data_IF_914471977929
#
_entry.id   IF_914471977929
#
_cell.length_a   1.000
_cell.length_b   1.000
_cell.length_c   1.000
_cell.angle_alpha   90.00
_cell.angle_beta   90.00
_cell.angle_gamma   90.00
#
_symmetry.space_group_name_H-M   'P 1'
#
loop_
_entity.id
_entity.type
_entity.pdbx_description
1 polymer ?
#
# COMPACT_ATOMS: atom_id res chain seq x y z
N UNK A 1 2.20 15.69 6.20
CA UNK A 1 3.26 15.47 5.50
C UNK A 1 4.94 14.75 5.39
N UNK A 2 4.88 14.98 4.43
CA UNK A 2 5.66 12.97 4.62
C UNK A 2 7.26 13.80 4.21
N UNK A 3 8.30 13.06 4.88
CA UNK A 3 9.86 13.29 4.76
C UNK A 3 10.24 12.36 4.90
N UNK A 4 11.43 11.88 3.34
CA UNK A 4 12.30 10.85 3.55
C UNK A 4 13.77 11.32 3.54
N UNK A 5 14.30 10.63 4.39
CA UNK A 5 15.84 11.24 4.58
C UNK A 5 16.72 10.06 4.46
N UNK A 6 17.55 10.35 3.22
CA UNK A 6 18.51 9.25 2.92
C UNK A 6 18.29 7.83 2.79
N UNK A 7 16.79 7.49 2.13
CA UNK A 7 16.27 6.45 2.25
C UNK A 7 17.11 5.62 1.13
N UNK A 8 17.98 4.14 1.55
CA UNK A 8 18.88 3.20 0.79
C UNK A 8 17.89 2.07 1.18
N UNK A 9 17.96 1.36 0.04
CA UNK A 9 17.64 -0.16 0.16
C UNK A 9 17.58 -0.69 -0.44
N UNK A 10 19.14 -2.22 0.04
CA UNK A 10 19.79 -3.30 -0.72
C UNK A 10 19.53 -4.56 -0.45
N UNK A 11 19.33 -5.09 -1.39
CA UNK A 11 18.75 -6.57 -0.94
C UNK A 11 20.26 -7.05 -1.31
N UNK A 12 20.16 -8.35 -0.46
CA UNK A 12 21.71 -9.14 -1.04
C UNK A 12 21.24 -10.76 -1.68
N UNK A 13 21.48 -10.91 -3.07
CA UNK A 13 21.26 -12.06 -3.60
C UNK A 13 22.52 -13.00 -3.38
N UNK A 14 21.97 -14.47 -3.80
CA UNK A 14 22.48 -15.48 -3.58
C UNK A 14 22.51 -16.28 -4.89
N UNK A 15 23.44 -17.12 -5.00
CA UNK A 15 23.29 -17.89 -6.34
C UNK A 15 22.31 -18.92 -6.03
N UNK A 16 23.17 -19.52 -4.46
CA UNK A 16 22.39 -20.78 -4.16
C UNK A 16 22.14 -20.25 -2.59
N UNK A 17 21.15 -21.20 -1.57
CA UNK A 17 21.18 -20.79 -0.49
C UNK A 17 21.84 -21.22 0.47
N UNK A 18 22.82 -22.44 -0.21
CA UNK A 18 23.92 -22.79 1.30
C UNK A 18 25.11 -21.28 1.34
N UNK A 19 25.21 -20.97 0.09
CA UNK A 19 25.90 -19.41 0.25
C UNK A 19 25.67 -18.04 1.29
N UNK A 20 24.28 -18.17 1.40
CA UNK A 20 23.98 -17.38 2.53
C UNK A 20 24.39 -18.27 4.01
N UNK A 21 24.22 -19.21 4.12
CA UNK A 21 24.74 -19.45 5.44
C UNK A 21 26.57 -19.64 5.64
N UNK A 22 27.31 -19.73 4.53
CA UNK A 22 28.74 -19.59 4.12
C UNK A 22 29.20 -18.19 4.60
N UNK A 23 28.13 -17.08 3.65
CA UNK A 23 28.40 -15.77 4.66
C UNK A 23 28.10 -15.47 5.44
N UNK A 24 27.50 -16.16 6.46
CA UNK A 24 27.18 -15.68 8.15
C UNK A 24 28.64 -16.56 9.22
N UNK A 25 29.35 -17.38 8.17
CA UNK A 25 30.77 -17.80 8.78
C UNK A 25 32.25 -16.87 8.41
N UNK A 26 32.65 -16.51 10.40
CA UNK A 26 33.74 -15.73 10.18
C UNK A 26 34.99 -15.86 9.86
N UNK A 27 34.98 -17.17 8.48
CA UNK A 27 36.21 -18.09 7.70
C UNK A 27 35.82 -18.01 6.38
N UNK A 28 34.79 -16.88 5.86
CA UNK A 28 34.93 -16.97 4.50
C UNK A 28 35.33 -15.87 3.66
N UNK A 29 36.35 -15.99 3.31
CA UNK A 29 37.27 -14.82 2.72
C UNK A 29 36.92 -14.00 1.34
N UNK A 30 35.30 -14.23 0.65
CA UNK A 30 34.63 -13.41 -0.02
C UNK A 30 33.08 -13.27 0.01
N UNK A 31 32.23 -12.26 0.33
CA UNK A 31 30.94 -12.24 0.28
C UNK A 31 30.29 -13.10 -1.23
N UNK A 32 30.08 -13.57 -0.92
CA UNK A 32 29.24 -14.54 -1.92
C UNK A 32 27.87 -13.63 -2.47
N UNK A 33 27.52 -13.06 -1.80
CA UNK A 33 26.10 -11.94 -2.26
C UNK A 33 26.63 -11.51 -3.33
N UNK A 34 25.68 -11.15 -3.78
CA UNK A 34 25.64 -9.52 -4.85
C UNK A 34 24.52 -8.47 -4.40
N UNK A 35 24.99 -7.68 -4.30
CA UNK A 35 24.08 -6.66 -3.83
C UNK A 35 23.54 -5.74 -4.97
N UNK A 36 21.67 -6.18 -4.49
CA UNK A 36 21.36 -5.29 -5.69
C UNK A 36 20.78 -3.80 -4.96
N UNK A 37 21.20 -2.63 -5.36
CA UNK A 37 20.19 -1.61 -5.26
C UNK A 37 19.23 -0.96 -5.73
N UNK A 38 17.95 -1.42 -4.72
CA UNK A 38 16.49 -1.12 -5.22
C UNK A 38 16.28 0.70 -4.56
N UNK A 39 17.02 1.23 -3.91
CA UNK A 39 16.91 2.86 -3.66
C UNK A 39 18.13 2.97 -2.79
N UNK A 40 19.31 4.20 -3.55
CA UNK A 40 19.80 4.77 -3.03
C UNK A 40 19.97 6.29 -3.18
N UNK A 41 20.11 6.82 -1.46
CA UNK A 41 20.09 7.96 -1.05
C UNK A 41 18.89 9.24 -1.44
N UNK A 42 17.96 8.65 -1.08
CA UNK A 42 16.60 9.02 -1.70
C UNK A 42 16.22 9.93 -0.60
N UNK A 43 16.36 11.06 -0.98
CA UNK A 43 15.65 12.42 0.07
C UNK A 43 14.32 13.16 -0.63
N UNK A 44 13.26 13.50 -0.05
CA UNK A 44 12.49 14.22 -0.50
C UNK A 44 11.33 14.44 0.73
N UNK A 45 10.74 16.16 0.30
CA UNK A 45 9.30 15.91 1.18
C UNK A 45 8.60 16.46 0.38
N UNK A 46 7.30 16.13 1.17
CA UNK A 46 5.42 16.14 0.52
C UNK A 46 5.17 17.02 1.72
N UNK A 47 4.66 18.38 1.08
CA UNK A 47 3.68 18.85 1.81
C UNK A 47 2.48 18.80 2.27
N UNK A 48 1.73 18.76 3.20
CA UNK A 48 0.25 18.70 3.07
C UNK A 48 -0.49 18.91 2.05
N UNK A 49 -1.13 18.23 1.70
CA UNK A 49 -1.87 18.42 0.38
C UNK A 49 -1.57 18.59 -1.02
N UNK A 50 0.09 18.53 -0.85
CA UNK A 50 0.67 18.24 -2.20
C UNK A 50 -0.06 16.62 -2.83
N UNK A 51 0.61 16.70 -3.91
CA UNK A 51 0.24 15.50 -4.72
C UNK A 51 2.04 15.46 -5.51
N UNK A 52 2.61 14.13 -4.92
CA UNK A 52 3.81 14.13 -5.65
C UNK A 52 3.83 12.33 -6.75
N UNK A 53 4.36 12.91 -8.01
CA UNK A 53 4.09 11.80 -9.08
C UNK A 53 5.50 11.32 -9.13
N UNK A 54 5.14 9.84 -9.30
CA UNK A 54 6.87 8.96 -9.20
C UNK A 54 6.89 8.71 -10.49
N UNK A 55 7.87 8.36 -11.35
CA UNK A 55 7.82 8.61 -12.25
C UNK A 55 9.22 7.48 -13.14
N UNK A 56 9.46 6.62 -13.42
CA UNK A 56 10.68 6.10 -13.91
C UNK A 56 10.27 4.47 -14.79
N UNK A 57 11.56 3.98 -14.95
CA UNK A 57 11.14 2.53 -15.89
C UNK A 57 10.92 1.75 -14.58
N UNK A 58 10.29 0.14 -14.99
CA UNK A 58 10.33 -0.58 -14.20
C UNK A 58 11.65 -1.13 -13.66
N UNK A 59 11.70 -1.44 -12.41
CA UNK A 59 12.58 -1.54 -11.43
C UNK A 59 13.83 -0.49 -11.13
N UNK A 60 13.28 0.79 -11.53
CA UNK A 60 13.41 1.54 -10.93
C UNK A 60 13.65 1.60 -8.87
N UNK A 61 12.32 1.01 -8.33
CA UNK A 61 12.55 0.89 -7.24
C UNK A 61 11.00 1.97 -6.82
N UNK A 62 10.60 2.50 -7.69
CA UNK A 62 9.36 3.49 -7.35
C UNK A 62 8.26 2.47 -6.04
N UNK A 63 7.76 0.96 -6.37
CA UNK A 63 7.36 0.22 -5.34
C UNK A 63 7.93 -0.07 -4.47
N UNK A 64 9.35 -0.68 -4.41
CA UNK A 64 9.97 -0.38 -2.97
C UNK A 64 10.22 0.82 -2.27
N UNK A 65 10.04 2.11 -2.60
CA UNK A 65 9.86 3.45 -2.22
C UNK A 65 8.62 3.65 -1.45
N UNK A 66 7.86 3.22 -2.50
CA UNK A 66 5.99 2.96 -1.96
C UNK A 66 5.93 2.93 -0.45
N UNK A 67 6.46 1.70 -0.74
CA UNK A 67 6.36 0.27 0.25
C UNK A 67 7.07 0.78 1.72
N UNK A 68 8.21 1.59 1.61
CA UNK A 68 8.80 2.13 2.17
C UNK A 68 8.12 3.46 3.58
N UNK A 69 7.98 4.02 2.21
CA UNK A 69 7.16 5.46 2.88
C UNK A 69 5.66 4.61 4.00
N UNK A 70 5.15 3.89 3.07
CA UNK A 70 3.88 2.69 3.76
C UNK A 70 4.45 2.66 5.30
N UNK A 71 5.35 1.96 5.34
CA UNK A 71 5.95 1.42 6.63
C UNK A 71 5.42 -0.05 5.96
N UNK A 72 5.62 -0.85 5.13
CA UNK A 72 5.13 -2.50 5.01
C UNK A 72 6.36 -2.39 4.79
N UNK A 73 8.04 -1.58 4.46
CA UNK A 73 9.40 -2.69 4.10
C UNK A 73 9.86 -1.30 4.98
N UNK A 74 10.78 -2.08 5.79
CA UNK A 74 11.80 -1.53 6.55
C UNK A 74 12.85 -1.07 5.53
N UNK A 75 13.33 0.34 5.25
CA UNK A 75 14.86 1.06 4.76
C UNK A 75 15.85 -0.09 5.14
N UNK A 76 17.04 -0.39 4.81
CA UNK A 76 18.23 -0.68 4.96
C UNK A 76 19.13 0.07 5.91
N UNK A 77 18.66 1.40 4.94
CA UNK A 77 19.21 3.08 5.74
C UNK A 77 18.64 4.17 5.57
N UNK A 78 18.27 5.36 6.30
CA UNK A 78 17.62 6.70 6.44
C UNK A 78 16.45 6.01 7.23
N UNK A 79 15.63 7.05 7.73
CA UNK A 79 14.28 7.31 7.74
C UNK A 79 13.18 7.83 7.21
N UNK A 80 11.57 7.41 7.52
CA UNK A 80 10.56 8.19 7.13
C UNK A 80 9.92 8.84 8.24
N UNK A 81 9.46 10.04 7.79
CA UNK A 81 8.58 10.92 8.61
C UNK A 81 7.79 11.07 8.09
N UNK A 82 6.34 10.55 8.87
CA UNK A 82 5.20 10.96 8.21
C UNK A 82 4.05 11.25 8.99
N UNK A 83 3.40 11.73 9.23
CA UNK A 83 2.38 12.22 9.95
C UNK A 83 1.01 11.98 9.39
N UNK A 84 0.24 11.38 10.43
CA UNK A 84 -1.27 11.20 9.94
C UNK A 84 -1.58 9.56 9.96
N UNK A 85 -2.42 9.16 9.33
CA UNK A 85 -2.97 7.92 8.97
C UNK A 85 -2.42 7.72 7.25
N UNK A 86 -1.81 6.70 7.38
CA UNK A 86 -1.86 6.43 5.76
C UNK A 86 -2.50 5.52 5.57
N UNK A 87 -2.83 5.27 4.26
CA UNK A 87 -3.34 4.42 3.44
C UNK A 87 -2.68 4.33 2.11
N UNK A 88 -2.27 2.82 1.82
CA UNK A 88 -1.45 2.69 0.97
C UNK A 88 -2.23 1.21 0.09
N UNK A 89 -2.47 1.95 -1.62
CA UNK A 89 -3.28 0.66 -2.59
C UNK A 89 -2.12 0.34 -3.19
N UNK A 90 -1.23 -0.33 -2.62
CA UNK A 90 0.28 -0.81 -3.23
C UNK A 90 -0.49 -2.12 -3.88
N UNK A 91 -0.99 -2.88 -2.66
CA UNK A 91 -1.14 -4.32 -2.69
C UNK A 91 -2.92 -4.42 -2.14
N UNK A 92 -3.70 -3.99 -3.05
CA UNK A 92 -5.21 -3.89 -2.62
C UNK A 92 -5.91 -5.23 -2.45
N UNK A 93 -5.99 -5.44 -0.96
CA UNK A 93 -6.78 -6.77 -0.55
C UNK A 93 -5.81 -7.62 0.36
N UNK A 94 -4.57 -6.77 -0.09
CA UNK A 94 -3.69 -7.63 0.79
C UNK A 94 -3.77 -7.30 2.67
N UNK A 95 -3.91 -8.55 3.03
CA UNK A 95 -4.25 -8.19 4.75
C UNK A 95 -6.20 -8.93 4.48
N UNK A 96 -6.71 -8.97 3.38
CA UNK A 96 -8.23 -9.51 3.42
C UNK A 96 -7.87 -11.51 3.56
N UNK A 97 -8.61 -12.00 4.59
CA UNK A 97 -8.65 -13.23 4.86
C UNK A 97 -9.61 -13.71 3.80
N UNK A 98 -8.96 -15.15 3.04
CA UNK A 98 -10.24 -15.58 2.13
C UNK A 98 -10.88 -16.29 2.67
N UNK A 99 -10.85 -16.99 3.75
CA UNK A 99 -12.06 -17.41 4.54
C UNK A 99 -13.17 -16.25 5.29
N UNK A 100 -12.74 -15.16 5.22
CA UNK A 100 -13.78 -14.25 5.92
C UNK A 100 -14.62 -13.41 4.78
N UNK A 101 -15.84 -13.41 5.35
CA UNK A 101 -16.72 -12.79 4.62
C UNK A 101 -16.22 -10.81 4.29
N UNK A 102 -16.68 -10.57 3.19
CA UNK A 102 -16.23 -9.04 2.74
C UNK A 102 -16.55 -8.38 3.93
N UNK A 103 -17.61 -7.97 4.71
CA UNK A 103 -17.73 -7.47 5.84
C UNK A 103 -16.46 -7.54 7.11
N UNK A 104 -16.20 -9.01 7.27
CA UNK A 104 -15.36 -8.93 7.93
C UNK A 104 -13.75 -8.86 7.56
N UNK A 105 -13.74 -8.63 6.51
CA UNK A 105 -12.11 -8.29 6.27
C UNK A 105 -12.45 -6.61 5.65
N UNK A 106 -13.43 -5.78 5.72
CA UNK A 106 -13.90 -4.91 6.00
C UNK A 106 -13.36 -4.05 7.34
N UNK A 107 -13.73 -4.87 8.39
CA UNK A 107 -13.53 -4.64 9.71
C UNK A 107 -12.13 -4.87 9.88
N UNK A 108 -11.26 -6.20 9.71
CA UNK A 108 -10.14 -6.37 9.77
C UNK A 108 -8.90 -5.14 9.14
N UNK A 109 -9.51 -5.00 8.23
CA UNK A 109 -8.56 -3.96 7.12
C UNK A 109 -8.49 -2.51 7.45
N UNK A 110 -9.78 -2.23 8.03
CA UNK A 110 -10.05 -0.76 8.43
C UNK A 110 -9.07 -0.57 10.10
N UNK A 111 -9.33 -1.80 10.60
CA UNK A 111 -8.56 -1.48 12.58
C UNK A 111 -6.79 -1.80 11.71
N UNK A 112 -6.91 -2.33 11.07
CA UNK A 112 -4.96 -1.96 10.87
C UNK A 112 -4.56 -0.91 10.06
N UNK A 113 -5.57 -0.38 9.51
CA UNK A 113 -5.12 1.30 9.30
C UNK A 113 -6.15 2.18 10.34
N UNK A 114 -6.08 1.34 11.51
CA UNK A 114 -6.05 2.04 12.55
C UNK A 114 -7.45 3.08 13.14
N UNK A 115 -8.43 2.39 12.37
CA UNK A 115 -9.83 2.92 12.63
C UNK A 115 -10.60 2.57 13.64
N UNK A 116 -10.89 2.84 15.06
CA UNK A 116 -11.84 2.28 16.43
C UNK A 116 -13.23 1.81 15.34
N UNK A 117 -13.87 0.50 16.07
CA UNK A 117 -14.85 -0.01 15.91
C UNK A 117 -16.13 0.90 15.33
N UNK A 118 -16.25 1.87 16.43
CA UNK A 118 -17.05 2.71 16.16
C UNK A 118 -16.86 3.70 14.85
N UNK A 119 -15.67 4.42 14.24
CA UNK A 119 -15.57 4.42 13.35
C UNK A 119 -15.71 3.89 12.02
N UNK A 120 -15.80 2.55 11.87
CA UNK A 120 -15.46 1.38 10.90
C UNK A 120 -17.65 0.98 10.92
N UNK A 121 -18.19 1.35 11.49
CA UNK A 121 -19.65 1.59 11.80
C UNK A 121 -19.68 2.43 11.13
N UNK A 122 -19.31 3.61 11.35
CA UNK A 122 -19.96 5.28 10.77
C UNK A 122 -19.95 5.06 9.06
N UNK A 123 -18.34 4.41 8.75
CA UNK A 123 -17.79 4.09 7.04
C UNK A 123 -18.70 3.09 5.78
N UNK A 124 -19.04 1.89 6.66
CA UNK A 124 -18.90 0.56 6.27
C UNK A 124 -20.03 0.94 5.59
N UNK A 125 -21.44 1.29 5.46
CA UNK A 125 -22.39 1.85 4.49
C UNK A 125 -21.99 2.76 3.29
N UNK A 126 -21.21 3.24 3.60
CA UNK A 126 -20.20 4.45 2.60
C UNK A 126 -19.32 3.31 1.61
N UNK A 127 -18.66 2.41 2.08
CA UNK A 127 -17.68 1.10 1.92
C UNK A 127 -18.54 0.26 0.94
N UNK A 128 -19.75 -0.21 1.29
CA UNK A 128 -20.67 -1.43 1.38
C UNK A 128 -21.13 -0.66 -0.18
N UNK A 129 -21.38 0.82 0.19
CA UNK A 129 -22.56 1.33 -1.42
C UNK A 129 -21.63 1.75 -2.54
N UNK A 130 -20.13 1.83 -2.31
CA UNK A 130 -19.09 2.09 -3.19
C UNK A 130 -18.59 0.85 -3.50
N UNK A 131 -18.58 -0.06 -3.17
CA UNK A 131 -17.82 -1.36 -3.83
C UNK A 131 -19.06 -1.79 -4.56
N UNK A 132 -20.41 -2.05 -4.28
CA UNK A 132 -21.65 -2.41 -5.30
C UNK A 132 -21.57 -3.67 -5.23
N UNK A 133 -21.18 -4.54 -4.19
CA UNK A 133 -20.86 -5.97 -4.68
C UNK A 133 -22.24 -6.86 -4.08
N UNK A 134 -23.21 -5.63 -3.48
CA UNK A 134 -24.73 -6.35 -3.06
C UNK A 134 -24.21 -7.45 -2.02
N UNK A 135 -25.38 -8.35 -1.59
CA UNK A 135 -25.56 -9.72 -0.94
C UNK A 135 -24.23 -10.16 -0.72
N UNK A 136 -23.24 -10.44 -1.53
CA UNK A 136 -22.07 -10.66 -1.13
C UNK A 136 -21.01 -9.87 -0.67
N UNK A 137 -21.66 -9.58 -0.02
CA UNK A 137 -20.46 -8.96 1.54
C UNK A 137 -20.46 -9.37 2.55
N UNK A 138 -21.70 -10.44 2.57
CA UNK A 138 -21.49 -11.62 3.60
C UNK A 138 -21.59 -12.84 3.01
N UNK A 139 -20.76 -13.10 2.09
CA UNK A 139 -19.85 -14.25 1.53
C UNK A 139 -18.48 -14.00 1.33
N UNK A 140 -17.94 -15.39 2.00
CA UNK A 140 -16.05 -15.15 2.05
C UNK A 140 -15.78 -14.92 0.55
N UNK A 141 -14.89 -14.25 0.76
CA UNK A 141 -13.71 -13.14 -0.37
C UNK A 141 -13.35 -13.92 -1.04
N UNK A 142 -13.43 -15.43 -0.96
CA UNK A 142 -12.72 -16.34 -2.25
C UNK A 142 -13.83 -16.61 -2.86
N UNK A 143 -14.77 -16.53 -2.69
CA UNK A 143 -15.76 -16.64 -3.62
C UNK A 143 -16.28 -15.46 -4.94
N UNK A 144 -15.44 -14.37 -4.29
CA UNK A 144 -15.48 -13.20 -5.32
C UNK A 144 -14.66 -13.55 -6.58
N UNK A 145 -15.37 -12.46 -7.75
CA UNK A 145 -14.67 -12.01 -8.88
C UNK A 145 -13.22 -11.21 -8.39
N UNK A 146 -12.60 -11.11 -9.05
CA UNK A 146 -11.08 -10.37 -9.19
C UNK A 146 -11.70 -8.96 -9.18
N UNK A 147 -12.69 -8.77 -10.08
CA UNK A 147 -13.29 -7.51 -10.06
C UNK A 147 -13.60 -7.00 -8.38
N UNK A 148 -14.73 -8.11 -8.06
CA UNK A 148 -15.26 -7.76 -6.44
C UNK A 148 -14.33 -7.46 -5.25
N UNK A 149 -13.42 -8.44 -5.56
CA UNK A 149 -12.43 -8.02 -4.31
C UNK A 149 -11.61 -7.02 -5.10
N UNK A 150 -11.04 -6.26 -5.64
CA UNK A 150 -10.73 -4.84 -5.71
C UNK A 150 -11.35 -3.74 -5.72
N UNK A 151 -13.09 -3.89 -5.88
CA UNK A 151 -13.58 -2.94 -6.03
C UNK A 151 -14.39 -2.65 -3.95
N UNK A 152 -14.07 -4.10 -3.48
CA UNK A 152 -14.03 -3.82 -1.92
C UNK A 152 -12.58 -3.42 -1.58
N UNK A 153 -11.42 -3.70 -2.10
CA UNK A 153 -10.47 -3.26 -1.26
C UNK A 153 -10.40 -1.96 -1.42
N UNK A 154 -10.26 -1.80 -2.49
CA UNK A 154 -9.93 -0.27 -3.17
C UNK A 154 -11.36 0.55 -1.91
N UNK A 155 -12.63 0.36 -2.08
CA UNK A 155 -13.80 0.84 -1.04
C UNK A 155 -12.97 1.03 -0.27
N UNK A 156 -12.62 -0.24 0.25
CA UNK A 156 -12.01 0.28 2.39
C UNK A 156 -10.95 1.11 2.57
N UNK A 157 -10.36 1.07 1.61
CA UNK A 157 -9.05 2.03 1.54
C UNK A 157 -8.88 3.39 1.21
N UNK A 158 -10.26 3.63 0.35
CA UNK A 158 -10.42 5.30 0.17
C UNK A 158 -11.43 6.07 1.43
N UNK A 159 -12.30 5.14 1.54
CA UNK A 159 -13.14 5.66 3.31
C UNK A 159 -12.62 5.41 4.76
N UNK A 160 -11.27 4.85 4.82
CA UNK A 160 -11.00 5.65 5.90
C UNK A 160 -10.14 6.97 6.65
N UNK A 161 -10.40 7.78 5.70
CA UNK A 161 -10.07 8.95 5.80
C UNK A 161 -8.84 9.54 6.46
N UNK A 162 -7.45 8.63 4.81
CA UNK A 162 -6.41 9.13 5.43
C UNK A 162 -6.04 10.59 5.24
N UNK A 163 -4.64 10.51 5.87
CA UNK A 163 -4.21 12.12 5.81
C UNK A 163 -3.09 11.82 4.69
N UNK A 164 -2.25 10.68 4.24
CA UNK A 164 -1.89 10.49 3.28
C UNK A 164 -2.53 9.47 2.58
N UNK A 165 -2.32 8.98 1.41
CA UNK A 165 -3.16 7.86 0.10
C UNK A 165 -1.64 7.74 -0.73
N UNK A 166 -1.19 6.39 -0.18
CA UNK A 166 -0.27 6.52 -1.69
C UNK A 166 -0.79 5.54 -2.61
N UNK A 167 -0.58 5.55 -4.05
CA UNK A 167 -1.17 4.70 -5.28
C UNK A 167 -0.30 4.37 -5.86
N UNK A 168 -0.21 2.96 -6.53
CA UNK A 168 0.38 2.22 -7.45
C UNK A 168 -0.34 2.34 -8.52
N UNK A 169 0.40 2.10 -10.02
CA UNK A 169 -0.20 1.47 -11.49
C UNK A 169 -1.39 0.99 -10.96
N UNK A 170 -1.52 0.30 -9.91
CA UNK A 170 -3.04 -0.57 -9.84
C UNK A 170 -4.35 0.27 -9.95
N UNK A 171 -4.16 1.42 -10.06
CA UNK A 171 -5.54 2.55 -9.94
C UNK A 171 -6.25 1.68 -11.18
N UNK A 172 -5.53 1.32 -12.27
CA UNK A 172 -6.17 0.51 -13.64
C UNK A 172 -7.13 -0.74 -13.43
N UNK A 173 -7.84 -0.87 -12.09
CA UNK A 173 -7.95 -2.00 -11.93
C UNK A 173 -9.61 -1.61 -11.63
N UNK A 174 -10.77 -2.44 -12.71
CA UNK A 174 -11.66 -2.62 -12.45
C UNK A 174 -12.88 -2.38 -13.56
N UNK A 175 -13.95 -1.84 -14.09
CA UNK A 175 -14.75 -1.69 -15.16
C UNK A 175 -14.87 0.03 -15.22
N UNK A 176 -15.35 0.30 -16.29
CA UNK A 176 -14.91 1.78 -16.83
C UNK A 176 -16.03 2.81 -15.50
N UNK A 177 -17.43 2.47 -15.21
CA UNK A 177 -18.05 3.06 -14.51
C UNK A 177 -17.04 3.19 -12.92
N UNK A 178 -16.88 1.68 -12.15
CA UNK A 178 -15.73 1.93 -11.27
C UNK A 178 -14.88 2.80 -11.89
N UNK A 179 -14.32 2.92 -12.41
CA UNK A 179 -12.94 3.83 -12.75
C UNK A 179 -13.18 5.43 -13.12
N UNK A 180 -14.40 5.45 -13.48
CA UNK A 180 -15.11 6.80 -12.88
C UNK A 180 -15.18 7.39 -11.72
N UNK A 181 -16.15 6.30 -10.87
CA UNK A 181 -15.96 6.91 -9.36
C UNK A 181 -14.61 6.98 -8.98
N UNK A 182 -13.77 5.98 -8.93
CA UNK A 182 -12.37 6.47 -8.36
C UNK A 182 -12.07 7.71 -8.82
N UNK A 183 -12.23 8.33 -9.97
CA UNK A 183 -11.46 9.57 -10.31
C UNK A 183 -12.53 10.66 -9.05
N UNK A 184 -13.57 10.85 -9.62
CA UNK A 184 -14.52 11.52 -8.76
C UNK A 184 -13.99 11.33 -7.29
N UNK A 185 -13.68 10.25 -6.69
CA UNK A 185 -13.08 10.23 -5.24
C UNK A 185 -11.73 10.81 -5.23
N UNK A 186 -10.90 10.88 -6.14
CA UNK A 186 -9.36 11.24 -6.47
C UNK A 186 -9.70 13.05 -6.08
N UNK A 187 -10.84 13.49 -6.74
CA UNK A 187 -11.13 15.09 -6.81
C UNK A 187 -11.31 15.27 -5.73
N UNK A 188 -12.68 14.79 -5.10
CA UNK A 188 -13.06 14.82 -3.08
C UNK A 188 -11.70 14.68 -2.59
N UNK A 189 -10.98 13.74 -2.65
CA UNK A 189 -9.61 13.59 -1.49
C UNK A 189 -8.75 14.73 -1.64
N UNK A 190 -8.55 15.29 -3.00
CA UNK A 190 -7.88 16.63 -3.65
C UNK A 190 -8.49 17.95 -2.89
N UNK A 191 -9.57 18.22 -2.96
CA UNK A 191 -10.70 19.22 -2.28
C UNK A 191 -10.21 19.33 -0.78
N UNK A 192 -10.33 18.19 -0.37
CA UNK A 192 -9.85 17.90 1.03
C UNK A 192 -8.81 18.24 1.71
N UNK A 193 -7.49 17.91 0.69
CA UNK A 193 -6.17 18.79 0.72
C UNK A 193 -5.72 17.47 1.43
N UNK A 194 -5.72 16.36 0.94
CA UNK A 194 -4.75 15.13 1.50
C UNK A 194 -3.98 14.87 0.42
N UNK A 195 -2.92 14.26 0.72
CA UNK A 195 -1.47 14.46 0.91
C UNK A 195 -1.25 13.08 -0.35
N UNK A 196 -1.04 13.12 -1.83
CA UNK A 196 -1.13 11.81 -2.44
C UNK A 196 0.18 11.47 -3.02
N UNK A 197 0.67 10.32 -2.72
CA UNK A 197 1.80 9.66 -3.19
C UNK A 197 1.36 8.55 -4.24
#
# INVERSE_FOLDING_TARGET
MVEVQHISKVYHLYERPSDRILDLLPFGRRPRRQEFWALKDVTFKVARGEMLGIVGPNGSGKSTLLQIVSGILPPTSGRVLARGRIAALLELGAGFNPEFTGRENVYLSAEILGLSRSEIDAVFPRIEAFAEIGEFIDRPVKEYSSGMYVRLAFSTAIHVDPEVLIVDEALAVGDAIFASRCVRKFEELKERQITIL
#
